data_IF_355221238811
#
_entry.id   IF_355221238811
#
_cell.length_a   1.000
_cell.length_b   1.000
_cell.length_c   1.000
_cell.angle_alpha   90.00
_cell.angle_beta   90.00
_cell.angle_gamma   90.00
#
_symmetry.space_group_name_H-M   'P 1'
#
loop_
_entity.id
_entity.type
_entity.pdbx_description
1 polymer ?
#
# COMPACT_ATOMS: atom_id res chain seq x y z
N UNK A 1 -24.49 9.65 9.84
CA UNK A 1 -23.14 8.45 9.10
C UNK A 1 -22.22 8.86 9.55
N UNK A 2 -21.45 8.20 10.26
CA UNK A 2 -19.87 8.02 11.18
C UNK A 2 -18.45 8.30 10.68
N UNK A 3 -18.45 8.71 9.43
CA UNK A 3 -17.69 8.70 8.60
C UNK A 3 -15.97 9.10 8.96
N UNK A 4 -16.26 10.00 10.04
CA UNK A 4 -15.20 10.12 10.86
C UNK A 4 -14.75 9.19 11.66
N UNK A 5 -15.64 8.50 11.73
CA UNK A 5 -15.07 6.94 13.23
C UNK A 5 -15.16 5.94 12.75
N UNK A 6 -15.40 5.83 11.18
CA UNK A 6 -15.16 4.50 10.91
C UNK A 6 -13.67 4.19 10.33
N UNK A 7 -13.15 3.32 11.23
CA UNK A 7 -11.37 2.66 10.73
C UNK A 7 -11.31 2.89 9.19
N UNK A 8 -10.05 3.26 8.90
CA UNK A 8 -9.37 3.14 7.10
C UNK A 8 -8.39 3.41 7.08
N UNK A 9 -7.98 3.06 6.04
CA UNK A 9 -6.54 3.09 5.48
C UNK A 9 -6.54 4.14 4.48
N UNK A 10 -6.26 5.38 5.01
CA UNK A 10 -5.82 6.36 4.25
C UNK A 10 -4.19 6.74 3.82
N UNK A 11 -3.99 7.36 3.11
CA UNK A 11 -2.46 7.36 2.43
C UNK A 11 -2.25 8.87 2.50
N UNK A 12 -0.91 9.27 3.14
CA UNK A 12 -0.44 10.92 3.56
C UNK A 12 0.73 11.05 2.98
N UNK A 13 1.01 12.10 2.18
CA UNK A 13 1.95 12.61 1.42
C UNK A 13 2.69 13.75 2.10
N UNK A 14 4.13 14.22 2.06
CA UNK A 14 4.85 14.36 2.50
C UNK A 14 6.17 15.42 1.68
N UNK A 15 6.38 16.65 1.50
CA UNK A 15 7.37 17.08 0.78
C UNK A 15 8.77 17.10 2.11
N UNK A 16 9.01 17.84 2.79
CA UNK A 16 10.03 17.70 3.73
C UNK A 16 10.51 17.48 4.65
N UNK A 17 9.80 16.31 4.46
CA UNK A 17 9.72 15.27 5.70
C UNK A 17 10.14 13.37 5.28
N UNK A 18 10.71 13.05 6.53
CA UNK A 18 10.63 11.36 6.07
C UNK A 18 9.55 10.88 6.56
N UNK A 19 8.74 9.88 5.56
CA UNK A 19 7.84 8.86 6.22
C UNK A 19 8.25 7.84 7.56
N UNK A 20 9.44 7.59 7.94
CA UNK A 20 9.72 6.79 8.59
C UNK A 20 9.68 7.79 9.71
N UNK A 21 9.94 8.97 9.96
CA UNK A 21 10.07 9.64 11.06
C UNK A 21 8.77 9.98 11.41
N UNK A 22 8.19 10.24 10.89
CA UNK A 22 6.89 10.83 10.66
C UNK A 22 5.76 9.96 11.59
N UNK A 23 5.92 8.50 10.79
CA UNK A 23 5.13 7.32 11.18
C UNK A 23 5.36 7.14 12.60
N UNK A 24 6.82 7.33 13.41
CA UNK A 24 6.85 6.82 14.02
C UNK A 24 6.58 7.72 15.28
N UNK A 25 6.73 9.13 14.41
CA UNK A 25 5.84 10.11 15.87
C UNK A 25 4.46 10.09 15.66
N UNK A 26 3.73 9.39 15.27
CA UNK A 26 2.30 9.16 14.89
C UNK A 26 2.18 7.98 15.69
N UNK A 27 2.63 6.81 16.22
CA UNK A 27 2.60 5.91 16.44
C UNK A 27 2.89 6.19 17.71
N UNK A 28 3.66 6.99 18.20
CA UNK A 28 3.72 7.70 20.02
C UNK A 28 2.57 8.20 20.14
N UNK A 29 1.80 8.76 18.98
CA UNK A 29 0.31 9.15 19.38
C UNK A 29 -0.89 8.08 19.48
N UNK A 30 -0.38 6.53 19.13
CA UNK A 30 -1.70 5.70 18.71
C UNK A 30 -1.83 5.60 17.83
N UNK A 31 -1.15 5.70 16.51
CA UNK A 31 -1.65 5.53 14.94
C UNK A 31 -0.57 4.06 15.12
N UNK A 32 -1.81 3.65 14.31
CA UNK A 32 -1.55 2.30 13.18
C UNK A 32 -0.84 2.91 11.97
N UNK A 33 0.33 3.13 11.89
CA UNK A 33 1.54 3.47 9.96
C UNK A 33 2.19 2.32 9.64
N UNK A 34 1.70 2.26 8.52
CA UNK A 34 2.99 1.56 7.54
C UNK A 34 3.45 2.59 6.45
N UNK A 35 4.62 1.86 6.67
CA UNK A 35 5.50 3.03 5.51
C UNK A 35 6.35 1.80 4.64
N UNK A 36 6.26 1.93 3.13
CA UNK A 36 6.69 0.86 2.43
C UNK A 36 7.98 0.88 2.24
N UNK A 37 8.41 -0.29 2.37
CA UNK A 37 10.42 -0.02 2.11
C UNK A 37 10.72 0.91 0.50
N UNK A 38 11.77 1.83 1.43
CA UNK A 38 12.45 2.52 -0.21
C UNK A 38 11.34 3.97 -0.41
N UNK A 39 10.39 4.32 0.33
CA UNK A 39 9.33 5.33 -0.07
C UNK A 39 9.34 6.33 1.28
N UNK A 40 9.72 7.77 0.67
CA UNK A 40 10.55 8.48 2.11
C UNK A 40 9.27 9.04 2.11
N UNK A 41 8.32 9.57 1.44
CA UNK A 41 7.30 10.68 1.02
C UNK A 41 5.87 10.33 1.06
N UNK A 42 5.60 9.39 1.47
CA UNK A 42 4.25 8.54 1.58
C UNK A 42 4.22 7.73 2.92
N UNK A 43 3.17 7.77 3.52
CA UNK A 43 2.63 6.79 4.87
C UNK A 43 1.55 6.56 4.88
N UNK A 44 0.86 5.25 5.37
CA UNK A 44 -0.25 4.24 4.67
C UNK A 44 -0.92 4.40 6.51
N UNK A 45 -1.89 4.97 7.25
CA UNK A 45 -1.96 5.27 8.11
C UNK A 45 -3.70 4.56 8.40
N UNK A 46 -4.04 3.87 9.33
CA UNK A 46 -4.86 3.08 9.56
C UNK A 46 -5.59 3.75 11.18
N UNK A 47 -6.43 4.27 10.43
CA UNK A 47 -7.60 5.33 11.65
C UNK A 47 -8.62 5.49 11.50
N UNK A 48 -9.15 6.19 12.04
CA UNK A 48 -10.38 7.58 11.68
C UNK A 48 -10.44 8.58 11.47
N UNK A 49 -10.99 9.21 9.96
CA UNK A 49 -10.57 10.13 9.76
C UNK A 49 -10.64 11.23 10.54
N UNK A 50 -11.40 11.38 11.20
CA UNK A 50 -11.57 13.12 12.66
C UNK A 50 -10.19 12.46 13.69
N UNK A 51 -9.50 11.65 13.55
CA UNK A 51 -8.14 11.70 14.06
C UNK A 51 -6.88 11.57 13.21
N UNK A 52 -7.02 11.27 12.17
CA UNK A 52 -5.93 11.82 10.97
C UNK A 52 -6.32 13.41 10.95
N UNK A 53 -7.39 13.73 10.62
CA UNK A 53 -7.66 15.68 10.69
C UNK A 53 -6.83 16.25 11.70
N UNK A 54 -7.01 15.55 12.98
CA UNK A 54 -6.99 16.41 13.84
C UNK A 54 -5.15 16.64 13.81
N UNK A 55 -4.51 15.31 13.40
CA UNK A 55 -3.19 15.31 13.53
C UNK A 55 -2.42 16.34 12.38
N UNK A 56 -3.11 16.39 11.29
CA UNK A 56 -2.69 17.79 9.87
C UNK A 56 -3.09 18.76 10.21
N UNK A 57 -4.17 19.33 11.30
CA UNK A 57 -4.67 20.40 11.36
C UNK A 57 -4.24 21.12 12.79
N UNK A 58 -3.72 20.07 13.58
CA UNK A 58 -2.88 20.82 14.91
C UNK A 58 -1.59 20.00 15.48
N UNK A 59 -0.68 19.26 14.41
CA UNK A 59 0.78 19.01 14.85
C UNK A 59 1.21 19.68 14.05
N UNK A 60 2.08 20.22 14.13
CA UNK A 60 3.35 20.71 13.47
C UNK A 60 3.96 20.10 12.16
N UNK A 61 4.13 18.90 12.52
CA UNK A 61 4.17 17.63 11.35
C UNK A 61 3.52 17.53 10.78
N UNK A 62 2.17 17.28 11.42
CA UNK A 62 0.81 17.17 10.41
C UNK A 62 0.45 18.29 9.18
N UNK A 63 0.79 20.02 9.91
CA UNK A 63 0.71 20.85 8.43
C UNK A 63 1.50 20.88 7.58
N UNK A 64 2.37 19.81 7.59
CA UNK A 64 3.35 19.71 6.23
C UNK A 64 2.96 18.67 5.16
N UNK A 65 1.76 17.60 5.61
CA UNK A 65 1.33 16.76 5.35
C UNK A 65 0.19 16.54 4.43
N UNK A 66 -0.35 16.00 3.55
CA UNK A 66 -1.56 16.22 3.37
C UNK A 66 -2.30 14.46 2.76
N UNK A 67 -3.49 14.21 2.89
CA UNK A 67 -4.11 13.80 2.06
C UNK A 67 -3.77 13.35 0.51
N UNK A 68 -3.57 11.96 0.17
CA UNK A 68 -3.41 11.50 -1.22
C UNK A 68 -4.85 11.64 -1.92
N UNK A 69 -5.46 11.70 -2.75
CA UNK A 69 -6.92 12.39 -2.88
C UNK A 69 -6.88 11.48 -4.37
N UNK A 70 -8.02 10.57 -3.96
CA UNK A 70 -9.06 9.79 -5.81
C UNK A 70 -9.15 10.82 -6.57
N UNK A 71 -8.53 10.44 -8.15
CA UNK A 71 -9.08 11.26 -9.10
C UNK A 71 -9.75 11.53 -9.98
N UNK A 72 -10.80 10.48 -8.63
CA UNK A 72 -12.52 10.63 -9.41
C UNK A 72 -13.15 11.32 -9.00
N UNK A 73 -12.92 11.42 -7.72
CA UNK A 73 -13.85 12.16 -6.71
C UNK A 73 -13.13 13.49 -5.80
N UNK A 74 -11.61 13.57 -5.88
CA UNK A 74 -10.87 14.49 -5.17
C UNK A 74 -11.10 13.98 -3.76
N UNK A 75 -12.04 13.33 -3.32
CA UNK A 75 -11.44 12.80 -1.83
C UNK A 75 -10.39 12.15 -1.16
N UNK A 76 -10.24 12.12 0.00
CA UNK A 76 -9.10 11.31 0.38
C UNK A 76 -9.28 10.05 -0.32
N UNK A 77 -7.84 9.50 -0.56
CA UNK A 77 -7.98 7.81 -1.03
C UNK A 77 -7.99 7.08 0.35
N UNK A 78 -8.77 6.01 -0.11
CA UNK A 78 -9.21 4.75 0.90
C UNK A 78 -8.77 3.77 0.42
N UNK A 79 -7.42 3.07 0.97
CA UNK A 79 -7.43 1.55 0.64
C UNK A 79 -7.90 0.47 1.35
N UNK A 80 -8.93 -0.43 0.78
CA UNK A 80 -9.10 -1.65 1.02
C UNK A 80 -8.29 -2.70 1.71
N UNK A 81 -8.85 -2.93 2.83
CA UNK A 81 -7.98 -3.24 4.11
C UNK A 81 -7.33 -4.84 3.23
N UNK A 82 -7.88 -5.38 2.49
CA UNK A 82 -7.36 -7.02 1.60
C UNK A 82 -6.23 -6.40 0.85
N UNK A 83 -6.27 -5.19 0.30
CA UNK A 83 -4.91 -4.86 -0.65
C UNK A 83 -3.83 -4.39 0.20
N UNK A 84 -3.82 -4.05 1.58
CA UNK A 84 -3.38 -3.17 2.65
C UNK A 84 -2.59 -5.00 3.06
N UNK A 85 -3.44 -5.50 3.36
CA UNK A 85 -3.09 -7.13 3.61
C UNK A 85 -2.12 -7.33 2.79
N UNK A 86 -2.82 -7.67 1.64
CA UNK A 86 -1.31 -8.25 0.49
C UNK A 86 0.10 -7.22 0.32
N UNK A 87 -0.49 -5.99 0.39
CA UNK A 87 0.80 -4.99 0.22
C UNK A 87 1.76 -5.48 1.15
N UNK A 88 1.66 -5.25 2.68
CA UNK A 88 2.14 -5.63 3.86
C UNK A 88 2.50 -7.03 3.32
N UNK A 89 1.81 -7.77 3.09
CA UNK A 89 2.52 -9.38 2.98
C UNK A 89 3.91 -9.40 1.90
N UNK A 90 3.85 -8.60 0.74
CA UNK A 90 4.76 -8.74 -0.34
C UNK A 90 5.96 -8.27 0.52
N UNK A 91 6.02 -7.13 1.22
CA UNK A 91 6.80 -6.01 1.84
C UNK A 91 7.85 -6.81 2.62
N UNK A 92 6.95 -7.56 4.00
CA UNK A 92 7.49 -8.44 4.83
C UNK A 92 8.08 -9.85 4.11
N UNK A 93 7.26 -10.57 3.35
CA UNK A 93 7.85 -11.76 2.59
C UNK A 93 8.52 -12.28 1.28
N UNK A 94 8.66 -10.38 0.71
CA UNK A 94 9.64 -10.67 -0.42
C UNK A 94 11.16 -9.52 -0.19
N UNK A 95 11.88 -10.04 -0.47
CA UNK A 95 13.47 -9.06 -0.09
C UNK A 95 13.95 -8.06 -1.39
N UNK A 96 12.84 -8.10 -2.16
CA UNK A 96 13.06 -7.28 -3.38
C UNK A 96 11.60 -6.31 -3.91
N UNK A 97 10.96 -6.63 -3.66
CA UNK A 97 9.56 -6.06 -4.07
C UNK A 97 9.32 -4.47 -4.97
N UNK A 98 8.85 -4.94 -5.91
CA UNK A 98 9.03 -3.26 -7.37
C UNK A 98 7.59 -3.19 -7.40
N UNK A 99 7.95 -1.30 -6.38
CA UNK A 99 6.47 -0.62 -6.23
C UNK A 99 6.75 0.35 -7.01
N UNK A 100 5.47 0.42 -7.75
CA UNK A 100 4.92 1.49 -8.75
C UNK A 100 3.97 2.39 -8.33
N UNK A 101 4.23 3.37 -9.03
CA UNK A 101 3.13 4.62 -8.70
C UNK A 101 1.77 4.99 -9.49
N UNK A 102 2.66 4.06 -11.29
CA UNK A 102 1.88 4.61 -12.01
C UNK A 102 1.59 3.12 -12.55
N UNK A 103 0.57 2.84 -13.35
CA UNK A 103 -0.02 1.65 -13.64
C UNK A 103 1.09 1.03 -14.45
N UNK A 104 1.54 -0.67 -14.30
CA UNK A 104 2.51 -0.89 -15.37
C UNK A 104 2.09 -1.03 -17.10
N UNK A 105 2.95 -1.12 -17.64
CA UNK A 105 2.52 -0.98 -19.47
C UNK A 105 2.81 -2.35 -19.66
N UNK A 106 2.70 -3.34 -18.74
CA UNK A 106 3.04 -4.34 -19.05
C UNK A 106 2.28 -5.33 -19.41
N UNK A 107 2.01 -6.39 -20.37
CA UNK A 107 0.56 -7.15 -19.96
C UNK A 107 0.96 -8.06 -19.43
N UNK A 108 -0.34 -8.18 -18.44
CA UNK A 108 -0.79 -9.26 -17.50
C UNK A 108 -1.16 -10.39 -18.51
N UNK A 109 -0.36 -11.30 -17.39
CA UNK A 109 -0.88 -12.92 -17.55
C UNK A 109 -2.06 -13.22 -16.78
N UNK A 110 -2.17 -14.53 -16.53
CA UNK A 110 -3.19 -15.17 -15.84
C UNK A 110 -3.51 -14.62 -14.53
N UNK A 111 -4.97 -14.81 -13.93
CA UNK A 111 -4.77 -14.29 -12.55
C UNK A 111 -4.77 -15.23 -11.31
N UNK A 112 -3.63 -15.37 -10.77
CA UNK A 112 -3.35 -16.83 -10.03
C UNK A 112 -3.43 -16.60 -8.32
N UNK A 113 -3.43 -17.35 -7.64
CA UNK A 113 -3.32 -17.38 -6.61
C UNK A 113 -2.18 -18.14 -5.77
N UNK A 114 -1.17 -17.47 -5.19
CA UNK A 114 0.16 -17.75 -3.83
C UNK A 114 -0.84 -19.12 -2.76
N UNK A 115 -0.62 -20.33 -3.52
CA UNK A 115 -0.66 -21.72 -2.67
C UNK A 115 0.37 -22.29 -1.85
N UNK A 116 1.83 -21.84 -1.70
CA UNK A 116 2.27 -21.99 -0.86
C UNK A 116 3.77 -20.72 -0.19
N UNK A 117 4.01 -20.96 0.63
CA UNK A 117 5.58 -20.15 0.92
C UNK A 117 4.84 -18.72 1.80
N UNK A 118 6.00 -17.92 2.15
CA UNK A 118 5.33 -16.69 2.40
C UNK A 118 4.17 -15.75 2.62
N UNK A 119 4.18 -16.06 0.80
CA UNK A 119 2.72 -15.12 0.50
C UNK A 119 1.76 -15.51 0.11
N UNK A 120 1.47 -17.42 0.71
CA UNK A 120 0.28 -17.81 0.50
C UNK A 120 -0.93 -16.71 0.67
N UNK A 121 -2.09 -17.22 -0.12
CA UNK A 121 -3.27 -16.69 -0.65
C UNK A 121 -2.87 -15.37 -0.49
N UNK A 122 -2.47 -14.32 -1.41
CA UNK A 122 -2.06 -13.42 -2.09
C UNK A 122 -2.99 -13.61 -3.70
N UNK A 123 -3.32 -12.96 -4.10
CA UNK A 123 -3.94 -13.09 -5.47
C UNK A 123 -3.63 -11.78 -6.37
N UNK A 124 -3.25 -12.10 -7.41
CA UNK A 124 -2.82 -10.87 -8.61
C UNK A 124 -2.06 -11.60 -9.88
N UNK A 125 -1.94 -10.57 -10.94
CA UNK A 125 -1.89 -11.23 -12.33
C UNK A 125 -0.30 -11.57 -12.39
N UNK A 126 -0.14 -12.44 -13.20
CA UNK A 126 1.12 -12.99 -13.31
C UNK A 126 1.95 -11.72 -14.22
N UNK A 127 2.99 -11.17 -14.13
CA UNK A 127 3.62 -10.17 -14.86
C UNK A 127 5.12 -10.85 -14.99
N UNK A 128 5.80 -9.98 -16.36
CA UNK A 128 7.03 -10.44 -16.47
C UNK A 128 8.04 -9.15 -16.52
N UNK A 129 8.86 -9.17 -15.46
CA UNK A 129 9.46 -8.21 -15.35
C UNK A 129 10.69 -8.16 -15.16
N UNK A 130 12.00 -7.82 -15.87
CA UNK A 130 13.00 -7.96 -16.12
C UNK A 130 13.34 -9.45 -16.02
N UNK A 131 12.90 -9.84 -17.01
CA UNK A 131 12.86 -11.50 -17.28
C UNK A 131 12.05 -12.43 -16.35
N UNK A 132 12.08 -12.06 -15.08
CA UNK A 132 11.39 -12.78 -14.11
C UNK A 132 9.68 -12.93 -14.15
N UNK A 133 9.34 -13.73 -13.85
CA UNK A 133 7.71 -13.83 -13.72
C UNK A 133 7.20 -13.89 -12.48
N UNK A 134 6.52 -12.86 -12.09
CA UNK A 134 6.50 -12.01 -10.77
C UNK A 134 4.56 -12.13 -10.36
N UNK A 135 4.27 -11.58 -9.12
CA UNK A 135 2.75 -11.77 -8.94
C UNK A 135 2.24 -9.99 -9.10
N UNK A 136 1.65 -9.77 -9.79
CA UNK A 136 1.47 -7.86 -9.58
C UNK A 136 0.41 -7.85 -8.51
N UNK A 137 -0.26 -6.76 -7.78
CA UNK A 137 -1.28 -6.61 -6.95
C UNK A 137 -1.45 -4.94 -7.30
N UNK A 138 -2.51 -4.52 -7.32
CA UNK A 138 -3.13 -3.11 -7.14
C UNK A 138 -3.53 -2.80 -5.68
N UNK A 139 -2.95 -2.09 -5.20
CA UNK A 139 -2.91 -1.41 -3.64
C UNK A 139 -4.07 -0.06 -4.47
N UNK A 140 -5.36 0.01 -3.92
CA UNK A 140 -6.31 0.97 -4.01
C UNK A 140 -6.29 1.96 -5.50
N UNK A 141 -5.86 0.91 -6.35
CA UNK A 141 -5.74 1.59 -7.64
C UNK A 141 -4.80 2.72 -7.86
N UNK A 142 -3.64 2.92 -6.99
CA UNK A 142 -2.85 4.25 -6.95
C UNK A 142 -1.37 3.74 -6.88
N UNK A 143 -1.24 2.11 -6.36
CA UNK A 143 0.34 1.90 -6.36
C UNK A 143 0.14 0.42 -7.07
N UNK A 144 0.79 -0.16 -7.80
CA UNK A 144 0.97 -1.75 -7.81
C UNK A 144 2.13 -2.26 -7.27
N UNK A 145 2.36 -3.14 -7.09
CA UNK A 145 3.27 -4.29 -6.50
C UNK A 145 3.67 -5.21 -7.21
N UNK A 146 4.87 -5.21 -7.13
CA UNK A 146 5.41 -7.15 -7.56
C UNK A 146 6.01 -7.38 -6.97
N UNK A 147 5.87 -8.83 -6.75
CA UNK A 147 6.60 -9.88 -6.01
C UNK A 147 7.87 -10.16 -6.24
N UNK A 148 8.95 -10.37 -5.99
CA UNK A 148 10.28 -11.28 -6.49
C UNK A 148 9.67 -12.83 -7.40
N UNK A 149 10.52 -13.15 -8.36
CA UNK A 149 9.84 -14.43 -8.56
C UNK A 149 9.67 -15.57 -7.43
N UNK A 150 8.77 -16.35 -8.45
CA UNK A 150 7.34 -16.94 -7.30
C UNK A 150 7.28 -18.25 -8.56
N UNK A 151 8.37 -19.59 -8.08
CA UNK A 151 7.92 -20.38 -9.23
C UNK A 151 6.31 -21.10 -9.42
N UNK A 152 6.04 -21.29 -10.70
CA UNK A 152 5.16 -22.13 -10.98
C UNK A 152 4.16 -22.99 -10.05
N UNK A 153 5.08 -23.61 -9.33
CA UNK A 153 4.28 -25.03 -8.57
C UNK A 153 3.80 -24.28 -6.98
N UNK A 154 3.96 -22.96 -6.83
CA UNK A 154 3.15 -22.15 -6.34
C UNK A 154 2.18 -21.11 -6.15
N UNK A 155 2.00 -21.44 -7.67
CA UNK A 155 1.12 -20.51 -8.43
C UNK A 155 -0.30 -21.83 -8.50
N UNK A 156 -1.78 -20.96 -8.44
CA UNK A 156 -2.84 -21.70 -9.24
C UNK A 156 -3.51 -20.85 -9.43
N UNK A 157 -3.77 -21.19 -10.71
CA UNK A 157 -4.86 -20.18 -11.59
C UNK A 157 -5.80 -19.94 -11.32
N UNK A 158 -6.52 -18.82 -10.94
CA UNK A 158 -7.98 -18.90 -10.78
C UNK A 158 -8.43 -17.75 -11.81
N UNK A 159 -10.00 -17.36 -11.30
CA UNK A 159 -10.89 -16.76 -12.69
C UNK A 159 -10.23 -15.78 -12.55
#
# INVERSE_FOLDING_TARGET
>A
MDEGKTIMWYVLTMRYLRASVVAQEMRDEGFECFVPPKITNMLFVHSTRSRVDFFLTYRKTGQLMTYMRSRKDLQPLVVPDKDMQFFMMICDGCEAPIIMDECPTVKLGDRVRVISGPLTGIEGNVVRIRKSKRVLISVGDFVWVATAYIPPDMLKVID
#
